data_IF_667146034541
#
_entry.id   IF_667146034541
#
_cell.length_a   1.000
_cell.length_b   1.000
_cell.length_c   1.000
_cell.angle_alpha   90.00
_cell.angle_beta   90.00
_cell.angle_gamma   90.00
#
_symmetry.space_group_name_H-M   'P 1'
#
loop_
_entity.id
_entity.type
_entity.pdbx_description
1 polymer ?
#
# COMPACT_ATOMS: atom_id res chain seq x y z
N UNK A 1 -5.31 -30.01 20.84
CA UNK A 1 -5.75 -28.78 21.27
C UNK A 1 -4.79 -27.46 21.51
N UNK A 2 -5.35 -27.08 19.76
CA UNK A 2 -4.29 -26.37 18.74
C UNK A 2 -4.49 -24.88 19.30
N UNK A 3 -4.06 -24.04 19.83
CA UNK A 3 -4.05 -22.87 20.27
C UNK A 3 -3.48 -22.20 18.87
N UNK A 4 -4.19 -21.52 18.67
CA UNK A 4 -3.76 -20.19 17.54
C UNK A 4 -3.31 -19.12 18.26
N UNK A 5 -2.60 -18.88 17.79
CA UNK A 5 -1.47 -17.72 18.31
C UNK A 5 -2.23 -16.67 17.61
N UNK A 6 -2.80 -15.37 18.24
CA UNK A 6 -3.32 -14.21 17.31
C UNK A 6 -2.23 -13.91 17.56
N UNK A 7 -1.37 -14.14 16.10
CA UNK A 7 -0.57 -12.70 15.05
C UNK A 7 -0.74 -11.54 15.19
N UNK A 8 0.05 -10.73 15.51
CA UNK A 8 0.20 -9.51 16.01
C UNK A 8 0.48 -8.46 14.72
N UNK A 9 -0.48 -7.99 13.98
CA UNK A 9 -0.13 -6.91 12.87
C UNK A 9 0.13 -5.82 13.20
N UNK A 10 1.05 -5.09 12.41
CA UNK A 10 1.97 -3.91 12.53
C UNK A 10 0.92 -3.05 12.06
N UNK A 11 1.02 -1.48 12.19
CA UNK A 11 0.19 -0.48 11.21
C UNK A 11 1.20 -0.21 10.16
N UNK A 12 0.53 -0.09 8.67
CA UNK A 12 1.37 -0.04 7.41
C UNK A 12 1.18 1.76 7.40
N UNK A 13 2.30 2.40 7.74
CA UNK A 13 1.93 3.94 7.55
C UNK A 13 2.39 4.31 6.13
N UNK A 14 1.86 4.93 5.42
CA UNK A 14 2.32 5.83 4.16
C UNK A 14 3.58 5.92 4.38
N UNK A 15 3.93 6.99 5.02
CA UNK A 15 5.29 8.03 5.12
C UNK A 15 5.94 7.17 6.42
N UNK A 16 7.07 6.85 5.45
CA UNK A 16 8.53 5.98 6.02
C UNK A 16 8.91 6.77 7.34
N UNK A 17 9.30 6.43 8.53
CA UNK A 17 10.14 6.67 9.58
C UNK A 17 10.96 7.79 9.25
N UNK A 18 12.03 6.88 7.97
CA UNK A 18 13.18 7.66 7.81
C UNK A 18 12.86 9.18 7.53
N UNK A 19 11.73 9.57 6.58
CA UNK A 19 11.51 10.32 5.86
C UNK A 19 10.98 11.56 6.88
N UNK A 20 10.47 11.37 7.92
CA UNK A 20 10.12 12.24 9.14
C UNK A 20 11.07 12.89 9.93
N UNK A 21 12.07 11.59 10.19
CA UNK A 21 13.49 11.72 10.91
C UNK A 21 14.15 12.89 9.76
N UNK A 22 14.21 13.00 8.57
CA UNK A 22 15.04 13.94 7.69
C UNK A 22 14.63 15.06 7.71
N UNK A 23 13.58 14.94 7.64
CA UNK A 23 12.13 16.69 8.10
C UNK A 23 12.65 17.07 9.13
N UNK A 24 12.32 16.77 10.50
CA UNK A 24 12.86 16.78 11.92
C UNK A 24 14.12 17.26 12.01
N UNK A 25 15.55 16.63 11.12
CA UNK A 25 16.87 17.08 11.07
C UNK A 25 16.63 18.54 10.46
N UNK A 26 16.11 18.68 8.89
CA UNK A 26 16.16 19.57 7.90
C UNK A 26 15.63 20.52 8.14
N UNK A 27 14.23 20.04 8.81
CA UNK A 27 13.28 21.40 8.54
C UNK A 27 13.53 22.43 9.42
N UNK A 28 12.89 23.72 9.61
CA UNK A 28 12.44 24.74 10.43
C UNK A 28 12.07 24.08 11.42
N UNK A 29 11.64 24.82 12.53
CA UNK A 29 11.13 24.89 13.81
C UNK A 29 9.53 24.36 13.87
N UNK A 30 8.77 24.89 12.65
CA UNK A 30 7.31 24.19 12.66
C UNK A 30 7.41 23.12 11.74
N UNK A 31 8.35 22.65 10.52
CA UNK A 31 8.15 21.20 9.89
C UNK A 31 8.57 20.75 10.87
N UNK A 32 9.52 21.07 11.52
CA UNK A 32 10.06 19.63 13.01
C UNK A 32 9.14 19.06 13.90
N UNK A 33 8.34 20.28 14.46
CA UNK A 33 7.36 19.64 15.47
C UNK A 33 6.04 19.30 15.18
N UNK A 34 5.83 19.35 13.53
CA UNK A 34 4.76 18.41 12.92
C UNK A 34 5.67 17.02 12.79
N UNK A 35 6.59 16.89 11.96
CA UNK A 35 7.17 15.81 11.76
C UNK A 35 7.50 15.00 12.99
N UNK A 36 7.79 15.42 14.07
CA UNK A 36 8.00 14.80 15.24
C UNK A 36 6.50 14.20 15.89
N UNK A 37 5.64 15.20 15.50
CA UNK A 37 4.31 15.25 16.19
C UNK A 37 3.91 13.68 15.81
N UNK A 38 3.73 13.50 14.05
CA UNK A 38 3.64 12.50 13.69
C UNK A 38 4.14 11.61 14.01
N UNK A 39 5.40 11.33 13.75
CA UNK A 39 6.02 10.12 14.33
C UNK A 39 5.51 9.50 15.83
N UNK A 40 5.77 10.40 16.52
CA UNK A 40 4.86 10.09 18.06
C UNK A 40 3.48 9.36 17.78
N UNK A 41 2.80 9.89 16.78
CA UNK A 41 1.28 9.48 17.25
C UNK A 41 1.44 7.80 15.85
N UNK A 42 2.58 7.64 15.05
CA UNK A 42 2.46 6.94 14.16
C UNK A 42 3.43 5.24 15.31
N UNK A 43 4.25 5.85 16.15
CA UNK A 43 4.47 4.45 16.75
C UNK A 43 3.66 4.62 17.78
N UNK A 44 2.65 5.14 18.81
CA UNK A 44 2.00 4.95 19.67
C UNK A 44 1.13 4.04 18.85
N UNK A 45 0.51 4.50 17.75
CA UNK A 45 -0.12 3.49 16.60
C UNK A 45 -0.02 1.97 16.50
N UNK A 46 1.34 2.44 16.03
CA UNK A 46 2.17 0.56 15.34
C UNK A 46 2.04 -0.24 17.36
N UNK A 47 2.55 0.86 18.16
CA UNK A 47 2.58 -0.03 19.33
C UNK A 47 1.11 -0.19 20.25
N UNK A 48 0.04 -0.10 20.29
CA UNK A 48 -1.55 -0.34 20.54
C UNK A 48 -1.52 -1.33 19.77
N UNK A 49 -1.24 -1.63 18.33
CA UNK A 49 -1.60 -2.53 17.69
C UNK A 49 -0.99 -4.05 18.09
N UNK A 50 0.22 -3.40 18.52
CA UNK A 50 1.23 -4.94 19.06
C UNK A 50 0.38 -5.57 20.43
N UNK A 51 -0.39 -4.60 21.02
CA UNK A 51 -0.90 -5.03 22.71
C UNK A 51 -2.49 -5.90 22.28
N UNK A 52 -3.33 -4.91 20.86
CA UNK A 52 -4.62 -5.32 20.59
C UNK A 52 -4.69 -6.38 20.21
N UNK A 53 -5.02 -7.51 20.57
CA UNK A 53 -6.01 -8.56 20.43
C UNK A 53 -6.83 -8.41 19.31
N UNK A 54 -6.91 -9.22 18.24
CA UNK A 54 -7.97 -9.12 17.12
C UNK A 54 -8.96 -8.88 17.74
N UNK A 55 -9.74 -8.33 17.87
CA UNK A 55 -10.98 -8.38 17.97
C UNK A 55 -11.49 -9.10 16.98
N UNK A 56 -12.57 -10.63 17.31
CA UNK A 56 -13.58 -10.88 16.04
C UNK A 56 -14.51 -9.86 17.24
N UNK A 57 -14.81 -8.81 15.94
CA UNK A 57 -16.08 -7.95 15.98
C UNK A 57 -17.00 -9.06 16.35
N UNK A 58 -18.01 -8.65 16.62
CA UNK A 58 -19.33 -9.43 16.94
C UNK A 58 -19.64 -9.22 15.38
N UNK A 59 -20.03 -10.88 14.96
CA UNK A 59 -20.49 -11.13 13.54
C UNK A 59 -21.35 -10.53 13.89
N UNK A 60 -21.50 -9.27 12.41
CA UNK A 60 -22.31 -8.49 12.11
C UNK A 60 -23.28 -9.70 11.53
N UNK A 61 -24.18 -10.11 11.77
CA UNK A 61 -25.32 -10.73 11.35
C UNK A 61 -25.12 -9.79 9.36
N UNK A 62 -24.26 -10.69 8.77
CA UNK A 62 -24.53 -9.94 7.67
C UNK A 62 -26.17 -10.87 7.13
N UNK A 63 -27.40 -10.47 7.53
CA UNK A 63 -28.12 -10.31 6.63
C UNK A 63 -27.96 -10.45 4.99
N UNK A 64 -28.57 -11.36 4.75
CA UNK A 64 -27.67 -11.93 3.13
C UNK A 64 -28.61 -10.35 2.56
N UNK A 65 -27.83 -9.40 2.21
CA UNK A 65 -28.31 -8.13 1.45
C UNK A 65 -27.26 -8.04 0.46
N UNK A 66 -26.97 -9.10 -0.59
CA UNK A 66 -26.12 -8.76 -1.92
C UNK A 66 -24.37 -8.78 -1.50
N UNK A 67 -23.87 -9.10 -2.40
CA UNK A 67 -22.89 -8.55 -2.96
C UNK A 67 -22.22 -7.41 -3.02
N UNK A 68 -22.20 -6.37 -2.61
CA UNK A 68 -22.48 -4.93 -2.71
C UNK A 68 -21.28 -4.04 -1.80
N UNK A 69 -20.86 -3.02 -2.68
CA UNK A 69 -20.11 -2.52 -1.87
C UNK A 69 -20.57 -1.22 -0.89
N UNK A 70 -19.89 -1.17 0.13
CA UNK A 70 -20.69 -0.49 1.01
C UNK A 70 -19.44 0.27 1.88
N UNK A 71 -19.53 1.45 1.92
CA UNK A 71 -19.03 2.67 1.93
C UNK A 71 -19.18 3.54 3.12
N UNK A 72 -18.53 4.15 4.22
CA UNK A 72 -18.33 4.97 4.80
C UNK A 72 -17.36 5.80 5.47
N UNK A 73 -17.52 7.44 5.03
CA UNK A 73 -16.74 8.29 5.51
C UNK A 73 -16.81 8.64 6.25
N UNK A 74 -15.82 9.19 7.14
CA UNK A 74 -16.31 9.76 8.89
C UNK A 74 -15.09 11.25 8.96
N UNK A 75 -15.03 11.90 9.61
CA UNK A 75 -14.34 13.47 9.79
C UNK A 75 -14.34 13.25 11.32
N UNK A 76 -12.55 13.32 11.96
CA UNK A 76 -12.03 13.36 12.79
C UNK A 76 -12.07 14.83 13.16
N UNK A 77 -12.47 15.97 12.51
CA UNK A 77 -12.79 17.41 12.65
C UNK A 77 -11.16 17.92 12.96
N UNK A 78 -9.60 17.46 12.76
CA UNK A 78 -8.83 17.44 13.43
C UNK A 78 -8.24 16.98 14.64
N UNK A 79 -9.58 16.24 15.27
CA UNK A 79 -9.17 15.51 16.29
C UNK A 79 -8.07 14.17 16.16
N UNK A 80 -7.87 13.63 17.10
CA UNK A 80 -7.36 12.45 17.06
C UNK A 80 -7.99 11.28 17.36
N UNK A 81 -9.74 11.37 17.64
CA UNK A 81 -10.40 10.64 17.57
C UNK A 81 -11.16 9.66 16.36
N UNK A 82 -11.03 8.15 16.82
CA UNK A 82 -11.85 7.09 15.66
C UNK A 82 -12.71 6.57 16.23
N UNK A 83 -14.00 5.90 15.05
CA UNK A 83 -14.20 6.52 13.63
C UNK A 83 -14.26 8.39 13.53
N UNK A 84 -14.76 9.18 14.54
CA UNK A 84 -15.57 10.23 14.62
C UNK A 84 -16.94 10.54 14.35
N UNK A 85 -17.05 11.48 13.28
CA UNK A 85 -18.65 12.03 12.92
C UNK A 85 -18.74 11.21 11.39
N UNK A 86 -19.72 11.01 11.24
CA UNK A 86 -20.13 9.95 9.47
C UNK A 86 -20.31 11.18 8.86
N UNK A 87 -19.71 11.33 7.92
CA UNK A 87 -19.77 12.55 7.02
C UNK A 87 -20.50 12.30 5.27
N UNK A 88 -20.18 10.81 5.15
CA UNK A 88 -20.48 10.54 3.51
C UNK A 88 -20.73 9.07 3.78
N UNK A 89 -22.21 8.63 3.67
CA UNK A 89 -22.54 6.99 3.60
C UNK A 89 -22.95 6.35 2.21
N UNK A 90 -22.50 4.50 1.48
CA UNK A 90 -23.14 4.55 0.31
C UNK A 90 -24.10 5.08 -0.06
N UNK A 91 -23.87 5.23 -1.31
CA UNK A 91 -24.75 5.74 -2.03
C UNK A 91 -25.57 7.23 -1.88
N UNK A 92 -24.55 7.78 -1.12
CA UNK A 92 -24.96 9.27 -1.20
C UNK A 92 -24.17 10.17 -1.88
N UNK A 93 -24.53 11.91 -2.19
CA UNK A 93 -24.30 12.66 -3.25
C UNK A 93 -22.70 12.74 -2.75
N UNK A 94 -22.15 13.63 -3.81
CA UNK A 94 -20.76 14.36 -3.43
C UNK A 94 -20.96 14.57 -2.30
N UNK A 95 -20.11 15.23 -1.25
CA UNK A 95 -20.12 16.02 -0.13
C UNK A 95 -19.68 17.51 -0.05
N UNK A 96 -18.86 17.80 -1.42
CA UNK A 96 -18.23 19.11 -1.89
C UNK A 96 -17.35 19.01 -0.76
N UNK A 97 -16.52 18.26 0.25
CA UNK A 97 -15.33 18.49 0.70
C UNK A 97 -14.36 17.58 -0.12
N UNK A 98 -13.32 17.94 -0.81
CA UNK A 98 -12.10 17.39 -1.59
C UNK A 98 -11.44 15.91 -0.73
N UNK A 99 -11.59 16.29 0.44
CA UNK A 99 -11.06 15.02 1.50
C UNK A 99 -11.87 13.82 1.49
N UNK A 100 -12.77 14.04 1.55
CA UNK A 100 -13.93 12.86 1.50
C UNK A 100 -14.76 12.59 0.67
N UNK A 101 -14.45 13.28 -0.43
CA UNK A 101 -15.30 12.83 -1.58
C UNK A 101 -14.18 12.15 -2.63
N UNK A 102 -12.53 12.52 -2.26
CA UNK A 102 -11.82 11.53 -2.67
C UNK A 102 -11.65 10.36 -2.25
N UNK A 103 -11.57 10.02 -0.88
CA UNK A 103 -11.53 8.46 -0.05
C UNK A 103 -12.92 7.75 -0.60
N UNK A 104 -14.09 8.83 -0.54
CA UNK A 104 -15.31 7.91 -0.99
C UNK A 104 -15.18 6.94 -2.57
N UNK A 105 -14.40 7.88 -3.28
CA UNK A 105 -14.28 7.37 -4.61
C UNK A 105 -13.12 6.49 -4.49
N UNK A 106 -11.76 6.59 -4.30
CA UNK A 106 -11.04 5.67 -3.60
C UNK A 106 -11.24 4.54 -3.30
N UNK A 107 -11.92 4.21 -2.74
CA UNK A 107 -12.08 3.14 -1.47
C UNK A 107 -12.99 2.38 -2.36
N UNK A 108 -14.00 2.72 -3.17
CA UNK A 108 -14.57 2.78 -4.19
C UNK A 108 -14.05 2.11 -5.30
N UNK A 109 -13.03 2.73 -6.05
CA UNK A 109 -12.43 2.21 -6.88
C UNK A 109 -11.48 1.14 -6.81
N UNK A 110 -11.29 1.12 -5.21
CA UNK A 110 -10.66 -0.51 -4.93
C UNK A 110 -10.93 -1.49 -4.59
N UNK A 111 -12.40 -1.44 -4.09
CA UNK A 111 -13.41 -2.45 -4.04
C UNK A 111 -13.57 -2.92 -5.50
N UNK A 112 -14.14 -1.91 -6.81
CA UNK A 112 -14.33 -2.29 -7.80
C UNK A 112 -13.35 -3.57 -8.90
N UNK A 113 -12.09 -2.57 -8.63
CA UNK A 113 -10.76 -3.14 -9.34
C UNK A 113 -10.60 -4.62 -8.48
N UNK A 114 -10.60 -4.85 -7.10
CA UNK A 114 -10.90 -6.56 -6.44
C UNK A 114 -11.79 -7.45 -6.58
N UNK A 115 -13.09 -6.84 -6.94
CA UNK A 115 -14.66 -7.44 -7.29
C UNK A 115 -14.26 -7.86 -9.37
N UNK A 116 -14.05 -6.84 -9.91
CA UNK A 116 -13.57 -7.47 -11.38
C UNK A 116 -12.99 -7.89 -11.76
N UNK A 117 -11.70 -7.75 -11.63
CA UNK A 117 -10.40 -8.17 -11.79
C UNK A 117 -10.25 -9.75 -11.32
N UNK A 118 -10.55 -9.59 -10.10
CA UNK A 118 -9.84 -10.64 -9.07
C UNK A 118 -11.38 -11.83 -8.56
N UNK A 119 -11.98 -11.47 -8.93
CA UNK A 119 -13.61 -12.03 -8.38
C UNK A 119 -13.30 -12.13 -7.10
N UNK A 120 -12.85 -10.79 -5.98
CA UNK A 120 -12.84 -11.15 -4.44
C UNK A 120 -13.31 -9.82 -3.73
N UNK A 121 -14.54 -10.83 -3.26
CA UNK A 121 -15.46 -9.29 -2.32
C UNK A 121 -14.64 -8.73 -0.94
N UNK A 122 -14.62 -8.13 -1.30
CA UNK A 122 -13.31 -6.86 -0.27
C UNK A 122 -12.28 -7.25 0.05
N UNK A 123 -11.78 -6.23 1.34
CA UNK A 123 -10.42 -6.92 1.67
C UNK A 123 -10.53 -8.00 2.37
N UNK A 124 -11.28 -9.12 2.95
CA UNK A 124 -11.70 -10.19 3.70
C UNK A 124 -12.36 -11.12 2.79
N UNK A 125 -12.44 -10.79 1.16
CA UNK A 125 -13.22 -11.55 0.56
C UNK A 125 -14.82 -12.10 0.88
N UNK A 126 -15.04 -11.78 1.83
CA UNK A 126 -16.10 -11.74 3.04
C UNK A 126 -17.64 -10.78 3.03
N UNK A 127 -16.85 -9.42 1.78
CA UNK A 127 -17.52 -8.18 1.82
C UNK A 127 -17.68 -7.03 3.08
N UNK A 128 -16.30 -6.98 3.89
CA UNK A 128 -16.52 -6.57 3.97
C UNK A 128 -16.86 -4.80 3.93
N UNK A 129 -17.11 -4.20 5.03
CA UNK A 129 -17.17 -2.75 4.61
C UNK A 129 -15.91 -1.63 4.85
N UNK A 130 -16.23 -0.47 3.45
CA UNK A 130 -15.17 0.20 3.66
C UNK A 130 -14.57 1.44 4.47
N UNK A 131 -14.51 1.41 5.58
CA UNK A 131 -14.55 2.43 6.27
C UNK A 131 -13.62 3.78 6.45
N UNK A 132 -13.86 4.71 6.55
CA UNK A 132 -12.71 5.53 6.41
C UNK A 132 -12.58 6.80 7.29
N UNK A 133 -11.61 7.56 8.02
CA UNK A 133 -11.58 8.92 8.35
C UNK A 133 -10.86 9.54 8.10
N UNK A 134 -10.99 10.90 7.22
CA UNK A 134 -10.51 11.71 7.22
C UNK A 134 -10.16 13.49 8.20
N UNK A 135 -9.34 13.99 7.77
CA UNK A 135 -9.29 14.95 9.16
C UNK A 135 -9.00 14.93 10.36
N UNK A 136 -7.62 13.31 9.84
CA UNK A 136 -7.20 13.30 11.51
C UNK A 136 -6.06 13.82 11.84
N UNK A 137 -6.52 13.96 13.10
CA UNK A 137 -5.15 15.48 13.55
C UNK A 137 -5.08 16.43 12.97
N UNK A 138 -3.88 17.59 13.60
CA UNK A 138 -3.84 18.80 12.46
C UNK A 138 -2.53 18.53 12.37
N UNK A 139 -2.47 18.71 11.02
CA UNK A 139 -1.16 18.94 9.96
C UNK A 139 -0.58 17.34 10.32
N UNK A 140 -1.39 16.03 10.20
CA UNK A 140 -0.87 15.33 10.30
C UNK A 140 -0.13 14.56 8.74
N UNK A 141 1.13 14.21 8.68
CA UNK A 141 1.98 14.37 7.24
C UNK A 141 1.59 12.62 7.32
N UNK A 142 0.50 11.88 6.98
CA UNK A 142 0.41 10.60 7.10
C UNK A 142 -1.07 10.22 6.66
N UNK A 143 -1.07 8.55 6.32
CA UNK A 143 -2.04 7.96 6.02
C UNK A 143 -1.84 6.30 6.21
N UNK A 144 -2.51 5.62 6.95
CA UNK A 144 -2.62 4.37 7.16
C UNK A 144 -3.98 3.69 7.18
N UNK A 145 -3.68 2.35 7.25
CA UNK A 145 -4.77 1.04 7.46
C UNK A 145 -4.62 0.43 8.53
N UNK A 146 -5.93 0.67 9.73
CA UNK A 146 -5.48 -0.09 11.03
C UNK A 146 -5.96 -1.02 11.54
N UNK A 147 -6.31 -2.33 10.46
CA UNK A 147 -6.75 -3.21 10.59
C UNK A 147 -8.52 -3.25 10.07
N UNK A 148 -9.30 -2.18 10.53
CA UNK A 148 -10.56 -2.27 10.42
C UNK A 148 -10.80 -0.88 9.59
N UNK A 149 -10.01 0.52 9.41
CA UNK A 149 -10.38 1.22 8.62
C UNK A 149 -9.49 2.17 8.14
N UNK A 150 -9.52 2.76 6.87
CA UNK A 150 -8.51 4.11 6.53
C UNK A 150 -8.30 5.27 7.73
N UNK A 151 -7.25 5.61 7.86
CA UNK A 151 -7.33 7.27 7.73
C UNK A 151 -6.19 7.87 7.32
N UNK A 152 -7.00 9.43 7.47
CA UNK A 152 -5.86 10.21 6.52
C UNK A 152 -5.73 11.71 7.06
N UNK A 153 -4.61 12.01 7.42
CA UNK A 153 -4.07 13.30 7.24
C UNK A 153 -4.26 14.57 5.89
N UNK A 154 -4.50 15.59 6.65
CA UNK A 154 -4.76 16.82 5.34
C UNK A 154 -3.45 17.20 5.17
N UNK A 155 -2.09 16.54 5.48
CA UNK A 155 -0.59 16.93 5.68
C UNK A 155 -0.94 18.66 6.12
N UNK A 156 0.05 19.29 5.68
CA UNK A 156 1.04 20.47 5.97
C UNK A 156 0.64 21.51 5.23
N UNK A 157 0.34 21.39 4.17
CA UNK A 157 0.10 22.46 2.87
C UNK A 157 1.67 22.85 2.53
N UNK A 158 2.47 22.12 2.95
CA UNK A 158 4.61 22.56 3.49
C UNK A 158 5.30 21.61 2.11
N UNK A 159 5.06 20.73 2.99
CA UNK A 159 5.84 19.87 1.85
C UNK A 159 4.57 18.39 2.01
N UNK A 160 3.70 17.90 2.29
CA UNK A 160 2.67 17.14 1.60
C UNK A 160 1.18 17.75 1.46
N UNK A 161 0.67 17.56 0.35
CA UNK A 161 -1.54 18.11 0.43
C UNK A 161 -1.44 17.05 1.00
N UNK A 162 -2.99 17.04 0.97
CA UNK A 162 -3.67 15.85 1.63
C UNK A 162 -3.68 14.21 1.48
N UNK A 163 -4.11 13.39 2.04
CA UNK A 163 -3.35 12.30 1.78
C UNK A 163 -4.21 11.52 0.71
N UNK A 164 -5.57 12.00 0.99
CA UNK A 164 -6.72 11.48 -0.65
C UNK A 164 -6.33 11.68 -1.74
N UNK A 165 -5.05 12.47 -2.23
CA UNK A 165 -5.25 13.02 -2.97
C UNK A 165 -4.86 12.12 -4.20
N UNK A 166 -4.09 10.90 -3.64
CA UNK A 166 -3.59 10.24 -4.54
C UNK A 166 -4.56 8.63 -4.60
N UNK A 167 -4.94 8.52 -5.72
CA UNK A 167 -5.62 7.19 -5.62
C UNK A 167 -5.20 5.75 -5.74
N UNK A 168 -3.79 5.85 -5.55
CA UNK A 168 -2.39 4.85 -5.58
C UNK A 168 -2.08 4.33 -4.38
N UNK A 169 -2.63 5.79 -3.20
CA UNK A 169 -2.25 6.17 -1.84
C UNK A 169 -3.22 4.92 -1.06
N UNK A 170 -4.30 5.61 -1.51
CA UNK A 170 -5.67 4.98 -0.84
C UNK A 170 -6.02 3.36 -1.09
N UNK A 171 -5.41 3.33 -2.47
CA UNK A 171 -5.29 1.58 -2.89
C UNK A 171 -4.02 0.67 -2.45
N UNK A 172 -2.43 1.41 -2.35
CA UNK A 172 -1.66 0.71 -1.44
C UNK A 172 -2.20 0.25 -0.12
N UNK A 173 -2.84 1.25 1.01
CA UNK A 173 -3.16 1.42 2.12
C UNK A 173 -4.25 0.29 2.42
N UNK A 174 -5.73 0.11 1.72
CA UNK A 174 -6.08 -0.90 1.32
C UNK A 174 -5.62 -2.49 1.08
N UNK A 175 -4.55 -2.61 -0.05
CA UNK A 175 -3.95 -3.52 -0.34
C UNK A 175 -3.24 -3.99 0.76
N UNK A 176 -2.96 -3.57 2.08
CA UNK A 176 -2.13 -4.39 3.05
C UNK A 176 -2.88 -5.09 3.24
N UNK A 177 -4.62 -4.51 3.79
CA UNK A 177 -5.83 -5.49 4.32
C UNK A 177 -5.85 -6.77 3.68
N UNK A 178 -5.48 -7.11 2.48
CA UNK A 178 -5.78 -7.87 1.44
C UNK A 178 -4.49 -8.96 1.94
N UNK A 179 -3.41 -8.37 2.23
CA UNK A 179 -2.20 -8.90 2.67
C UNK A 179 -2.21 -10.03 3.84
N UNK A 180 -2.76 -8.97 4.67
CA UNK A 180 -3.52 -9.47 5.98
C UNK A 180 -4.28 -10.70 5.83
N UNK A 181 -5.06 -11.14 5.18
CA UNK A 181 -6.06 -11.93 4.95
C UNK A 181 -5.90 -13.19 4.60
N UNK A 182 -4.70 -12.72 3.36
CA UNK A 182 -4.52 -13.41 2.51
C UNK A 182 -2.90 -14.71 3.28
N UNK A 183 -1.50 -13.86 3.04
CA UNK A 183 -0.24 -14.59 3.23
C UNK A 183 0.23 -14.37 4.52
N UNK A 184 -0.52 -12.91 5.20
CA UNK A 184 0.16 -12.51 6.51
C UNK A 184 1.46 -12.46 6.44
N UNK A 185 2.40 -11.63 5.62
CA UNK A 185 3.52 -11.35 5.47
C UNK A 185 3.78 -10.21 6.59
N UNK A 186 4.97 -10.62 7.36
CA UNK A 186 5.66 -10.23 8.51
C UNK A 186 5.88 -8.93 8.37
N UNK A 187 5.95 -8.10 9.12
CA UNK A 187 6.65 -6.48 8.36
C UNK A 187 7.80 -5.96 8.93
N UNK A 188 8.75 -7.07 8.18
CA UNK A 188 10.26 -6.97 8.79
C UNK A 188 11.27 -7.79 7.45
N UNK A 189 12.12 -7.11 7.69
CA UNK A 189 13.29 -7.57 6.44
C UNK A 189 12.58 -7.69 5.13
N UNK A 190 13.17 -8.83 4.48
CA UNK A 190 12.21 -9.14 2.98
C UNK A 190 10.57 -9.57 2.96
N UNK A 191 10.24 -9.79 3.96
CA UNK A 191 8.86 -10.26 3.79
C UNK A 191 8.06 -9.07 3.97
N UNK A 192 8.57 -8.13 4.93
CA UNK A 192 8.13 -6.24 5.05
C UNK A 192 8.31 -6.17 3.71
N UNK A 193 9.46 -6.00 3.19
CA UNK A 193 9.45 -5.33 1.84
C UNK A 193 8.87 -6.30 0.69
N UNK A 194 8.26 -7.52 0.86
CA UNK A 194 7.01 -7.96 0.16
C UNK A 194 5.83 -7.57 0.54
N UNK A 195 5.98 -7.29 1.65
CA UNK A 195 4.53 -6.53 2.19
C UNK A 195 4.19 -5.53 1.52
N UNK A 196 4.74 -4.38 1.43
CA UNK A 196 5.17 -3.09 0.96
C UNK A 196 4.79 -2.86 -1.03
N UNK A 197 5.44 -3.93 -1.01
CA UNK A 197 5.67 -3.97 -2.72
C UNK A 197 4.54 -4.50 -3.11
N UNK A 198 3.72 -5.58 -2.37
CA UNK A 198 2.43 -5.75 -3.18
C UNK A 198 1.29 -4.74 -2.87
N UNK A 199 1.51 -4.05 -1.73
CA UNK A 199 0.82 -2.83 -1.60
C UNK A 199 0.91 -1.73 -2.58
N UNK A 200 2.08 -1.38 -2.96
CA UNK A 200 2.67 -0.80 -4.23
C UNK A 200 1.94 -1.01 -5.78
N UNK A 201 2.22 -2.57 -5.64
CA UNK A 201 1.67 -2.87 -7.35
C UNK A 201 0.28 -3.22 -6.81
N UNK A 202 -0.78 -3.45 -6.31
CA UNK A 202 -1.92 -3.47 -5.99
C UNK A 202 -2.65 -1.72 -6.50
N UNK A 203 -1.93 -1.04 -5.38
CA UNK A 203 -2.21 0.89 -5.22
C UNK A 203 -2.00 0.99 -6.89
N UNK A 204 -1.05 0.52 -7.47
CA UNK A 204 -0.98 0.86 -8.62
C UNK A 204 -1.58 0.69 -10.06
N UNK A 205 -1.67 -0.71 -9.79
CA UNK A 205 -2.96 -1.72 -10.81
C UNK A 205 -4.80 -1.11 -10.02
N UNK A 206 -4.51 -0.51 -9.21
CA UNK A 206 -5.95 0.29 -9.36
C UNK A 206 -5.94 1.67 -9.83
N UNK A 207 -5.44 2.30 -9.70
CA UNK A 207 -5.11 3.54 -10.53
C UNK A 207 -5.21 3.33 -12.26
N UNK A 208 -4.40 2.67 -12.89
CA UNK A 208 -4.23 2.00 -13.89
C UNK A 208 -5.83 1.30 -14.26
N UNK A 209 -6.24 0.85 -13.30
CA UNK A 209 -7.69 -0.02 -14.17
C UNK A 209 -8.69 1.39 -14.00
N UNK A 210 -8.54 2.51 -12.78
CA UNK A 210 -9.70 3.52 -12.60
C UNK A 210 -9.44 4.51 -14.13
N UNK A 211 -8.00 4.92 -14.59
CA UNK A 211 -7.19 5.58 -15.81
C UNK A 211 -7.67 4.41 -17.30
N UNK A 212 -7.75 3.31 -16.97
CA UNK A 212 -8.05 2.46 -18.21
C UNK A 212 -6.33 2.47 -19.01
N UNK A 213 -5.30 2.55 -18.12
CA UNK A 213 -3.88 2.90 -18.13
C UNK A 213 -3.46 0.98 -18.74
N UNK A 214 -2.62 1.10 -20.02
CA UNK A 214 -1.43 -0.06 -20.50
C UNK A 214 -0.29 -0.17 -19.66
N UNK A 215 0.54 -1.13 -19.40
CA UNK A 215 1.31 -1.39 -18.49
C UNK A 215 2.58 0.14 -19.14
N UNK A 216 2.50 0.52 -20.68
CA UNK A 216 3.73 0.96 -21.25
C UNK A 216 3.00 3.06 -20.93
N UNK A 217 1.61 3.19 -20.60
CA UNK A 217 1.24 4.26 -20.28
C UNK A 217 1.27 4.86 -19.02
N UNK A 218 1.73 3.86 -18.14
CA UNK A 218 1.36 3.99 -16.56
C UNK A 218 2.01 4.92 -16.60
N UNK A 219 2.19 5.60 -15.03
CA UNK A 219 3.42 6.24 -14.24
C UNK A 219 4.37 5.60 -13.53
N UNK A 220 4.07 4.68 -13.27
CA UNK A 220 4.50 3.53 -11.74
C UNK A 220 5.41 4.55 -11.23
N UNK A 221 4.43 5.64 -10.81
CA UNK A 221 4.76 6.44 -9.27
C UNK A 221 4.08 6.47 -8.14
N UNK A 222 4.21 5.95 -7.31
CA UNK A 222 3.56 5.86 -6.06
C UNK A 222 3.81 7.68 -4.95
N UNK A 223 1.92 7.46 -4.80
CA UNK A 223 1.85 8.98 -4.48
C UNK A 223 2.65 10.09 -5.18
N UNK A 224 2.19 10.50 -6.29
CA UNK A 224 2.42 11.19 -7.26
C UNK A 224 1.26 12.27 -7.06
N UNK A 225 2.04 13.68 -6.70
CA UNK A 225 0.58 14.92 -6.54
C UNK A 225 0.43 15.18 -5.04
N UNK A 226 1.26 13.92 -4.08
CA UNK A 226 1.09 14.45 -2.52
C UNK A 226 2.47 15.31 -2.08
N UNK A 227 3.15 15.60 -2.92
CA UNK A 227 4.18 16.54 -2.33
C UNK A 227 3.39 17.69 -3.05
N UNK A 228 3.96 19.08 -2.47
CA UNK A 228 3.74 20.41 -2.54
C UNK A 228 4.82 20.87 -3.79
N UNK A 229 4.37 21.78 -4.36
CA UNK A 229 5.53 22.59 -5.15
C UNK A 229 6.69 22.77 -4.74
N UNK A 230 6.52 22.73 -3.44
CA UNK A 230 8.32 23.39 -2.94
C UNK A 230 8.95 22.29 -2.57
N UNK A 231 8.31 21.24 -2.69
CA UNK A 231 9.62 20.04 -2.26
C UNK A 231 10.31 19.21 -3.81
N UNK A 232 11.07 19.52 -3.96
CA UNK A 232 11.81 18.64 -5.56
C UNK A 232 11.55 17.00 -5.39
N UNK A 233 10.95 16.65 -5.68
CA UNK A 233 10.39 15.27 -5.72
C UNK A 233 8.86 15.13 -6.60
N UNK A 234 9.12 14.07 -7.23
CA UNK A 234 7.60 13.96 -8.12
C UNK A 234 6.53 12.98 -7.21
N UNK A 235 7.26 12.08 -6.44
CA UNK A 235 6.44 11.09 -5.85
C UNK A 235 7.15 10.29 -4.60
N UNK A 236 6.25 9.48 -3.88
CA UNK A 236 7.20 9.26 -2.82
C UNK A 236 8.30 7.66 -3.18
N UNK A 237 8.01 7.05 -4.08
CA UNK A 237 8.40 5.67 -4.56
C UNK A 237 8.16 5.98 -6.48
N UNK A 238 9.23 4.84 -6.93
CA UNK A 238 8.89 5.06 -8.46
C UNK A 238 8.99 3.34 -8.50
N UNK A 239 8.37 2.58 -9.04
CA UNK A 239 8.33 1.27 -9.74
C UNK A 239 9.26 1.23 -10.26
N UNK A 240 9.21 1.84 -11.47
CA UNK A 240 10.02 1.80 -12.53
C UNK A 240 11.39 2.16 -12.34
N UNK A 241 11.58 3.02 -11.83
CA UNK A 241 13.30 3.49 -11.26
C UNK A 241 13.68 3.97 -9.74
N UNK A 242 13.50 2.69 -8.85
CA UNK A 242 13.59 2.96 -7.35
C UNK A 242 15.01 3.52 -7.53
N UNK A 243 14.87 4.77 -6.33
CA UNK A 243 15.69 5.79 -5.91
C UNK A 243 16.08 7.24 -6.92
N UNK A 244 14.96 7.49 -7.23
CA UNK A 244 14.43 8.54 -8.45
C UNK A 244 13.31 9.00 -8.01
N UNK A 245 12.67 8.97 -7.09
CA UNK A 245 11.50 9.74 -6.79
C UNK A 245 11.41 11.04 -6.69
N UNK A 246 12.44 11.14 -5.40
CA UNK A 246 12.68 12.56 -5.16
C UNK A 246 14.38 13.03 -4.63
N UNK A 247 14.67 14.10 -4.80
CA UNK A 247 15.90 14.94 -4.25
C UNK A 247 15.70 16.03 -3.75
N UNK A 248 15.48 16.12 -2.53
CA UNK A 248 15.09 17.26 -1.67
C UNK A 248 15.80 17.54 -0.17
N UNK A 249 16.38 18.56 -0.43
CA UNK A 249 17.22 19.20 0.77
C UNK A 249 16.28 18.69 2.26
N UNK A 250 15.07 18.90 2.32
CA UNK A 250 14.36 18.52 3.24
C UNK A 250 14.06 16.65 4.02
N UNK A 251 13.72 16.61 2.63
CA UNK A 251 13.04 14.95 2.69
C UNK A 251 14.24 13.96 1.90
N UNK A 252 15.94 14.32 2.43
CA UNK A 252 16.75 13.56 1.24
C UNK A 252 16.64 13.44 -0.07
N UNK A 253 17.22 12.16 0.02
CA UNK A 253 17.40 11.27 -1.43
C UNK A 253 16.41 10.09 -1.27
N UNK A 254 15.71 9.56 -2.14
CA UNK A 254 14.82 8.19 -2.72
C UNK A 254 15.51 7.02 -2.10
N UNK A 255 15.77 6.57 -1.74
CA UNK A 255 17.10 5.85 -1.17
C UNK A 255 16.69 3.89 -1.57
N UNK A 256 15.80 3.65 -2.09
CA UNK A 256 15.20 2.72 -2.54
C UNK A 256 16.25 1.98 -3.32
N UNK A 257 17.02 1.22 -3.32
CA UNK A 257 17.59 -0.29 -4.41
C UNK A 257 17.04 -0.55 -5.20
N UNK A 258 16.83 -0.35 -6.55
CA UNK A 258 16.13 -1.13 -7.85
C UNK A 258 16.97 -3.04 -7.74
N UNK A 259 17.79 -3.12 -7.25
CA UNK A 259 18.63 -4.22 -7.50
C UNK A 259 19.14 -4.92 -6.18
N UNK A 260 19.00 -6.49 -6.19
CA UNK A 260 20.00 -7.00 -5.33
C UNK A 260 21.23 -6.62 -4.65
N UNK A 261 22.06 -6.04 -5.46
CA UNK A 261 23.61 -6.26 -5.48
C UNK A 261 23.47 -4.98 -4.03
N UNK A 262 22.48 -4.27 -4.47
CA UNK A 262 22.25 -2.48 -3.28
C UNK A 262 21.76 -2.70 -2.27
N UNK A 263 21.07 -3.92 -1.89
CA UNK A 263 20.06 -4.49 -0.85
C UNK A 263 20.37 -3.84 -0.03
N UNK A 264 19.46 -3.18 0.99
CA UNK A 264 20.18 -2.17 2.49
C UNK A 264 19.93 -3.19 3.40
N UNK A 265 21.24 -3.66 3.97
CA UNK A 265 21.48 -4.24 5.32
C UNK A 265 20.86 -3.70 6.75
N UNK A 266 19.86 -3.11 7.07
CA UNK A 266 19.60 -2.11 8.88
C UNK A 266 18.63 -2.53 9.08
N UNK A 267 18.28 -1.93 10.16
CA UNK A 267 17.89 -2.37 11.72
C UNK A 267 16.42 -1.24 11.81
N UNK A 268 16.90 -0.31 11.20
CA UNK A 268 15.46 1.09 10.85
C UNK A 268 14.55 0.50 10.06
N UNK A 269 13.61 0.80 9.77
CA UNK A 269 12.08 1.00 9.15
C UNK A 269 11.84 -0.97 9.07
N UNK A 270 11.73 -1.31 10.01
CA UNK A 270 11.65 -2.71 10.15
C UNK A 270 12.38 -3.26 9.54
N UNK A 271 13.81 -2.91 9.53
CA UNK A 271 14.84 -3.95 8.53
C UNK A 271 14.52 -3.78 7.04
N UNK A 272 14.36 -2.06 6.96
CA UNK A 272 14.35 -1.31 5.69
C UNK A 272 13.02 -2.05 4.83
N UNK A 273 11.92 -2.14 5.07
CA UNK A 273 10.29 -2.49 4.59
C UNK A 273 10.47 -1.78 3.66
N UNK A 274 10.01 -0.23 3.69
CA UNK A 274 10.09 0.57 2.38
C UNK A 274 11.02 0.98 2.31
N UNK A 275 12.56 0.83 2.28
CA UNK A 275 14.22 0.80 1.87
C UNK A 275 13.42 -0.26 0.39
N UNK A 276 13.45 -1.17 0.74
CA UNK A 276 14.26 -2.70 0.41
C UNK A 276 12.88 -2.95 -0.92
N UNK A 277 11.87 -2.27 -0.73
CA UNK A 277 10.35 -2.74 -1.72
C UNK A 277 10.87 -1.78 -2.89
N UNK A 278 11.32 -1.22 -3.17
CA UNK A 278 11.79 -1.25 -4.75
C UNK A 278 12.11 -2.04 -5.66
N UNK A 279 13.46 -3.14 -4.79
CA UNK A 279 13.63 -4.81 -5.63
C UNK A 279 12.60 -5.05 -5.96
N UNK A 280 11.34 -5.80 -5.87
CA UNK A 280 10.50 -6.52 -6.13
C UNK A 280 9.63 -5.82 -6.60
N UNK A 281 9.00 -4.36 -6.42
CA UNK A 281 8.51 -3.26 -7.22
C UNK A 281 9.36 -3.03 -8.47
N UNK A 282 10.37 -2.97 -8.90
CA UNK A 282 11.07 -2.89 -10.00
C UNK A 282 11.26 -4.49 -11.13
N UNK A 283 10.79 -5.79 -10.27
CA UNK A 283 10.89 -7.04 -10.93
C UNK A 283 8.91 -7.08 -11.68
N UNK A 284 8.24 -6.39 -10.47
CA UNK A 284 7.33 -6.22 -11.12
C UNK A 284 6.62 -5.45 -12.36
N UNK A 285 7.29 -4.42 -12.55
CA UNK A 285 7.22 -2.97 -13.49
C UNK A 285 7.98 -3.82 -14.48
N UNK A 286 9.18 -4.76 -14.86
CA UNK A 286 9.34 -5.47 -15.28
C UNK A 286 8.57 -6.32 -16.36
N UNK A 287 8.22 -6.87 -15.60
CA UNK A 287 7.49 -8.09 -15.77
C UNK A 287 6.07 -7.46 -16.63
N UNK A 288 5.32 -6.34 -16.13
CA UNK A 288 4.30 -5.97 -16.61
C UNK A 288 4.32 -5.10 -17.81
N UNK A 289 5.49 -4.23 -18.02
CA UNK A 289 6.07 -3.69 -19.11
C UNK A 289 6.14 -4.55 -20.11
N UNK A 290 6.81 -5.98 -19.64
CA UNK A 290 7.65 -7.17 -20.89
C UNK A 290 6.26 -7.79 -21.79
N UNK A 291 5.37 -7.81 -21.03
CA UNK A 291 4.11 -8.73 -21.12
C UNK A 291 3.34 -7.49 -22.11
N UNK A 292 2.93 -5.94 -21.76
CA UNK A 292 2.44 -5.52 -22.26
C UNK A 292 1.01 -5.31 -22.29
N UNK A 293 0.11 -4.45 -22.57
CA UNK A 293 -1.43 -4.46 -22.34
C UNK A 293 -1.59 -3.87 -21.04
N UNK A 294 -2.79 -4.13 -20.72
CA UNK A 294 -3.38 -4.01 -19.11
C UNK A 294 -2.66 -4.94 -18.28
N UNK A 295 -1.76 -3.90 -17.24
CA UNK A 295 -0.88 -4.86 -16.62
C UNK A 295 -1.82 -6.02 -15.50
N UNK A 296 -2.88 -5.35 -15.17
CA UNK A 296 -3.34 -6.54 -13.89
C UNK A 296 -4.35 -7.67 -14.53
N UNK A 297 -4.26 -8.18 -15.79
CA UNK A 297 -4.40 -8.99 -16.78
C UNK A 297 -4.11 -10.38 -16.71
N UNK A 298 -2.64 -9.77 -16.76
CA UNK A 298 -1.63 -10.91 -16.77
C UNK A 298 -0.53 -10.88 -15.53
N UNK A 299 -0.17 -10.11 -15.39
CA UNK A 299 1.01 -9.74 -14.00
C UNK A 299 0.30 -9.35 -12.69
N UNK A 300 -0.67 -8.73 -12.66
CA UNK A 300 -1.53 -8.36 -11.74
C UNK A 300 -2.09 -9.76 -11.41
N UNK A 301 -2.67 -11.06 -12.36
CA UNK A 301 -2.92 -12.20 -12.23
C UNK A 301 -2.08 -12.95 -11.49
N UNK A 302 -0.68 -12.96 -12.14
CA UNK A 302 0.37 -13.61 -11.15
C UNK A 302 0.43 -13.33 -9.86
N UNK A 303 0.67 -12.30 -9.87
CA UNK A 303 1.07 -11.86 -8.57
C UNK A 303 -0.62 -11.53 -7.24
N UNK A 304 -1.19 -12.05 -7.53
CA UNK A 304 -2.63 -12.21 -6.70
C UNK A 304 -2.86 -13.96 -6.56
N UNK A 305 -2.44 -14.37 -7.74
CA UNK A 305 -2.65 -15.89 -7.14
C UNK A 305 -1.16 -16.13 -6.45
N UNK A 306 -0.21 -15.79 -6.35
CA UNK A 306 1.44 -16.14 -5.50
C UNK A 306 1.05 -14.86 -4.29
N UNK A 307 0.33 -14.25 -4.33
CA UNK A 307 -0.08 -13.89 -2.76
C UNK A 307 -0.82 -15.00 -1.97
N UNK A 308 -1.74 -15.30 -2.67
CA UNK A 308 -2.91 -16.60 -2.04
C UNK A 308 -2.45 -17.88 -2.33
N UNK A 309 -0.92 -18.22 -2.30
CA UNK A 309 -0.53 -19.35 -2.57
C UNK A 309 -0.17 -19.97 -1.26
N UNK A 310 -0.69 -20.91 -0.52
CA UNK A 310 0.04 -21.92 0.50
C UNK A 310 1.32 -21.53 0.77
N UNK A 311 2.22 -21.81 -0.41
CA UNK A 311 3.94 -21.45 -0.35
C UNK A 311 4.07 -20.39 0.31
N UNK A 312 3.50 -19.36 0.08
CA UNK A 312 3.80 -18.01 0.83
C UNK A 312 3.28 -17.72 2.18
N UNK A 313 4.73 -17.86 3.01
CA UNK A 313 4.84 -18.20 4.36
C UNK A 313 4.55 -16.74 5.04
N UNK A 314 4.18 -16.67 6.35
CA UNK A 314 4.64 -14.82 6.54
C UNK A 314 6.02 -14.27 6.66
N UNK A 315 6.95 -15.38 6.59
CA UNK A 315 8.63 -15.18 6.96
C UNK A 315 9.27 -15.09 5.77
N UNK A 316 8.54 -15.40 4.60
CA UNK A 316 8.93 -15.63 3.11
C UNK A 316 9.43 -14.12 2.48
N UNK A 317 11.33 -14.79 2.08
CA UNK A 317 11.53 -13.68 1.33
C UNK A 317 11.45 -13.32 -0.30
N UNK A 318 12.16 -12.70 -0.89
CA UNK A 318 12.16 -12.22 -2.52
C UNK A 318 12.68 -13.71 -3.46
N UNK A 319 13.48 -14.28 -3.48
CA UNK A 319 13.48 -15.61 -3.54
C UNK A 319 12.46 -16.71 -3.67
N UNK A 320 11.61 -16.86 -2.59
CA UNK A 320 10.65 -17.82 -2.66
C UNK A 320 9.37 -17.14 -3.33
N UNK A 321 9.06 -16.08 -3.21
CA UNK A 321 7.91 -15.35 -3.85
C UNK A 321 8.39 -15.27 -4.99
N UNK A 322 9.60 -15.31 -6.07
CA UNK A 322 10.10 -14.75 -7.75
C UNK A 322 9.81 -16.53 -7.69
N UNK A 323 9.63 -17.76 -7.19
CA UNK A 323 9.67 -18.86 -7.80
C UNK A 323 8.10 -19.02 -7.21
N UNK A 324 7.22 -18.57 -6.63
CA UNK A 324 5.96 -18.75 -6.83
C UNK A 324 5.32 -18.16 -7.58
N UNK A 325 5.64 -16.83 -8.27
CA UNK A 325 5.43 -16.22 -9.23
C UNK A 325 5.68 -17.31 -10.72
N UNK A 326 6.98 -17.81 -10.81
CA UNK A 326 7.21 -18.46 -11.57
C UNK A 326 6.81 -19.41 -12.47
N UNK A 327 6.08 -20.31 -11.35
CA UNK A 327 5.60 -22.01 -11.47
C UNK A 327 4.15 -20.91 -11.57
N UNK A 328 3.45 -20.26 -10.69
CA UNK A 328 2.01 -19.40 -11.43
C UNK A 328 1.98 -18.94 -12.49
N UNK A 329 3.01 -18.49 -13.13
CA UNK A 329 2.54 -17.95 -14.26
C UNK A 329 2.72 -19.45 -15.82
N UNK A 330 3.66 -20.51 -15.28
CA UNK A 330 3.31 -21.32 -15.93
C UNK A 330 2.14 -22.48 -16.09
N UNK A 331 1.58 -22.28 -14.97
CA UNK A 331 0.11 -22.97 -14.03
C UNK A 331 -0.68 -22.53 -15.04
N UNK A 332 -0.82 -20.97 -15.36
CA UNK A 332 -1.70 -20.24 -15.81
C UNK A 332 -1.80 -20.32 -17.58
N UNK A 333 -0.40 -19.94 -18.31
CA UNK A 333 -0.08 -19.66 -18.81
C UNK A 333 0.51 -20.49 -20.14
N UNK A 334 1.32 -21.71 -19.42
CA UNK A 334 1.71 -22.50 -20.06
C UNK A 334 3.31 -22.51 -19.81
N UNK A 335 3.91 -23.90 -19.41
CA UNK A 335 5.43 -23.63 -19.18
C UNK A 335 6.52 -23.67 -20.16
N UNK A 336 7.47 -22.65 -19.97
CA UNK A 336 8.09 -22.10 -21.15
C UNK A 336 7.78 -21.31 -22.18
N UNK A 337 6.25 -20.44 -21.88
CA UNK A 337 5.46 -19.25 -22.67
C UNK A 337 6.04 -18.10 -21.67
N UNK A 338 5.82 -17.35 -22.72
CA UNK A 338 5.56 -15.58 -22.73
C UNK A 338 5.75 -15.22 -20.89
N UNK A 339 4.57 -15.84 -20.35
CA UNK A 339 4.20 -15.04 -18.85
C UNK A 339 5.02 -15.44 -18.27
N UNK A 340 5.36 -16.88 -18.16
CA UNK A 340 6.77 -17.47 -16.88
C UNK A 340 7.81 -17.11 -17.74
N UNK A 341 8.35 -16.68 -19.12
CA UNK A 341 9.92 -16.36 -19.28
C UNK A 341 10.27 -15.07 -18.86
N UNK A 342 9.15 -13.98 -19.21
CA UNK A 342 8.74 -12.85 -18.46
C UNK A 342 8.86 -12.50 -17.00
N UNK A 343 8.25 -13.18 -16.08
CA UNK A 343 8.60 -13.59 -14.39
C UNK A 343 9.85 -13.46 -14.38
N UNK A 344 10.68 -14.83 -15.27
CA UNK A 344 11.92 -15.25 -14.88
C UNK A 344 12.83 -14.08 -15.33
N UNK A 345 12.69 -13.23 -16.43
CA UNK A 345 13.47 -11.92 -17.04
C UNK A 345 13.01 -11.21 -16.12
N UNK A 346 11.78 -10.45 -15.08
CA UNK A 346 11.49 -9.71 -14.76
C UNK A 346 12.37 -9.63 -13.24
N UNK A 347 12.18 -11.11 -12.55
CA UNK A 347 13.12 -10.82 -11.22
C UNK A 347 14.76 -11.09 -11.52
N UNK A 348 15.23 -11.68 -12.74
CA UNK A 348 16.62 -11.92 -13.09
C UNK A 348 17.05 -9.94 -13.38
N UNK A 349 16.02 -9.50 -13.62
CA UNK A 349 16.68 -8.10 -13.97
C UNK A 349 16.67 -7.29 -12.59
N UNK A 350 16.54 -7.94 -11.50
CA UNK A 350 16.51 -7.45 -10.36
C UNK A 350 17.76 -7.94 -9.49
N UNK A 351 18.33 -9.03 -10.04
CA UNK A 351 19.34 -10.11 -9.26
C UNK A 351 19.06 -11.05 -8.64
N UNK A 352 17.71 -12.00 -8.90
CA UNK A 352 16.87 -12.95 -8.32
C UNK A 352 17.24 -13.77 -9.49
N UNK A 353 17.64 -14.80 -9.05
CA UNK A 353 17.10 -16.00 -10.30
C UNK A 353 16.00 -16.77 -9.74
N UNK A 354 15.35 -17.35 -11.01
CA UNK A 354 14.06 -18.33 -10.55
C UNK A 354 13.98 -20.10 -11.87
#
# INVERSE_FOLDING_TARGET
>A
MCVRQPHRHPIFCLIPPYMLDQIARNGDKTQRDVALRTRAKDSTFRSLRMVAVPAKGPAHMALAMGAGKRRSIYSAEGTDSLPGTLVRGEGQPASGDAAVDEAYDGLGATFDFFEQVFDRNSIDDAGMALDATVHFGQNYNNAFWNSSQMVFGDGDEQLFNRFTIALDVIGHELAHGVTEDEAKLMYFNQSGALNESLSDVFGSLIKQYALQQSAQDADWLIGKGLFTKKIKGTALRSMKAPGTAFDDKLLGKDPQPGHMDDFVQTYEDNGGVHINSGIPNHAFYQVATKLGGFAWERAGRIWYDALRDARLRPNSGFLRFARITYDIAGRLYGVGKEEQQAVKDGWKAVGITV
#
